data_IF_533777831717
#
_entry.id   IF_533777831717
#
_cell.length_a   1.000
_cell.length_b   1.000
_cell.length_c   1.000
_cell.angle_alpha   90.00
_cell.angle_beta   90.00
_cell.angle_gamma   90.00
#
_symmetry.space_group_name_H-M   'P 1'
#
loop_
_entity.id
_entity.type
_entity.pdbx_description
1 polymer ?
#
# COMPACT_ATOMS: atom_id res chain seq x y z
N UNK A 1 -8.48 -8.37 -23.05
CA UNK A 1 -7.70 -7.14 -22.93
C UNK A 1 -6.17 -7.55 -22.98
N UNK A 2 -5.96 -8.17 -22.28
CA UNK A 2 -4.49 -8.67 -22.73
C UNK A 2 -3.69 -9.25 -23.86
N UNK A 3 -4.78 -9.78 -24.58
CA UNK A 3 -4.25 -10.01 -25.52
C UNK A 3 -4.26 -8.93 -27.18
N UNK A 4 -4.62 -7.74 -26.92
CA UNK A 4 -4.40 -6.38 -27.06
C UNK A 4 -3.89 -5.62 -27.00
N UNK A 5 -3.19 -5.44 -25.87
CA UNK A 5 -1.90 -5.07 -25.42
C UNK A 5 -0.73 -5.70 -25.17
N UNK A 6 -0.85 -7.18 -25.23
CA UNK A 6 0.55 -8.10 -25.47
C UNK A 6 0.85 -8.21 -26.33
N UNK A 7 2.19 -8.25 -27.38
CA UNK A 7 2.22 -8.28 -28.41
C UNK A 7 3.17 -10.03 -28.46
N UNK A 8 3.96 -9.67 -27.35
CA UNK A 8 4.94 -10.97 -26.89
C UNK A 8 4.50 -12.27 -26.87
N UNK A 9 4.40 -13.15 -27.28
CA UNK A 9 3.81 -14.47 -27.09
C UNK A 9 4.26 -15.20 -25.87
N UNK A 10 5.31 -15.21 -25.61
CA UNK A 10 5.64 -15.57 -24.01
C UNK A 10 5.11 -14.79 -22.95
N UNK A 11 5.36 -13.50 -23.00
CA UNK A 11 4.94 -13.42 -21.52
C UNK A 11 3.28 -13.37 -21.55
N UNK A 12 2.47 -13.12 -23.06
CA UNK A 12 1.09 -13.76 -22.79
C UNK A 12 0.71 -14.59 -22.34
N UNK A 13 1.22 -16.16 -22.69
CA UNK A 13 1.27 -17.37 -22.06
C UNK A 13 1.57 -16.95 -20.55
N UNK A 14 2.55 -16.24 -19.72
CA UNK A 14 2.35 -16.05 -18.50
C UNK A 14 1.17 -15.29 -17.93
N UNK A 15 0.71 -14.31 -18.78
CA UNK A 15 -0.59 -13.82 -18.19
C UNK A 15 -1.73 -14.50 -18.02
N UNK A 16 -1.71 -15.36 -19.18
CA UNK A 16 -3.17 -16.16 -19.38
C UNK A 16 -3.10 -17.40 -18.07
N UNK A 17 -1.61 -18.31 -17.55
CA UNK A 17 -2.06 -18.84 -17.02
C UNK A 17 -1.74 -18.65 -14.98
N UNK A 18 -1.66 -17.07 -15.41
CA UNK A 18 -1.86 -16.50 -13.94
C UNK A 18 -3.07 -16.36 -13.35
N UNK A 19 -3.56 -16.73 -12.28
CA UNK A 19 -4.32 -16.23 -11.27
C UNK A 19 -5.12 -15.09 -11.07
N UNK A 20 -6.66 -15.23 -11.26
CA UNK A 20 -7.55 -14.00 -11.13
C UNK A 20 -7.63 -13.27 -12.49
N UNK A 21 -7.62 -14.44 -13.61
CA UNK A 21 -7.48 -13.64 -15.12
C UNK A 21 -8.77 -12.93 -15.54
N UNK A 22 -9.58 -13.04 -15.43
CA UNK A 22 -10.55 -12.49 -15.69
C UNK A 22 -11.16 -10.74 -14.57
N UNK A 23 -10.04 -11.20 -13.48
CA UNK A 23 -10.76 -10.08 -12.64
C UNK A 23 -9.43 -9.07 -13.27
N UNK A 24 -8.79 -9.38 -13.67
CA UNK A 24 -7.33 -8.58 -13.85
C UNK A 24 -8.05 -7.95 -15.47
N UNK A 25 -8.14 -9.16 -16.30
CA UNK A 25 -8.61 -8.14 -17.56
C UNK A 25 -9.96 -7.66 -17.35
N UNK A 26 -10.44 -7.73 -16.79
CA UNK A 26 -11.68 -6.54 -16.25
C UNK A 26 -10.94 -4.84 -15.62
N UNK A 27 -10.26 -5.51 -14.82
CA UNK A 27 -9.30 -4.07 -14.18
C UNK A 27 -8.92 -3.61 -15.44
N UNK A 28 -8.32 -4.17 -16.11
CA UNK A 28 -7.21 -3.23 -17.06
C UNK A 28 -8.35 -2.68 -18.27
N UNK A 29 -9.50 -3.43 -18.32
CA UNK A 29 -10.45 -3.22 -19.65
C UNK A 29 -11.31 -1.62 -19.31
N UNK A 30 -11.20 -1.59 -17.74
CA UNK A 30 -11.64 -0.26 -16.71
C UNK A 30 -10.89 0.39 -17.09
N UNK A 31 -9.73 0.60 -16.72
CA UNK A 31 -7.92 0.96 -16.96
C UNK A 31 -8.08 1.97 -18.19
N UNK A 32 -8.75 0.89 -19.34
CA UNK A 32 -7.95 1.76 -20.69
C UNK A 32 -9.61 2.42 -21.15
N UNK A 33 -10.66 2.31 -20.77
CA UNK A 33 -12.06 3.05 -20.53
C UNK A 33 -12.03 4.71 -20.01
N UNK A 34 -10.92 4.56 -18.95
CA UNK A 34 -10.49 5.69 -18.16
C UNK A 34 -9.56 6.44 -18.96
N UNK A 35 -8.47 6.06 -20.18
CA UNK A 35 -8.48 6.50 -21.17
C UNK A 35 -6.57 6.38 -21.07
N UNK A 36 -6.23 5.16 -20.19
CA UNK A 36 -4.64 5.15 -20.42
C UNK A 36 -4.28 4.51 -21.64
N UNK A 37 -2.96 5.18 -21.51
CA UNK A 37 -2.42 5.00 -22.94
C UNK A 37 -1.71 3.29 -22.53
N UNK A 38 -1.79 2.53 -24.12
CA UNK A 38 -1.25 1.11 -24.00
C UNK A 38 0.08 1.00 -23.36
N UNK A 39 1.17 1.75 -22.93
CA UNK A 39 1.90 1.71 -22.18
C UNK A 39 1.61 1.39 -20.76
N UNK A 40 1.00 2.11 -20.11
CA UNK A 40 0.85 2.52 -19.28
C UNK A 40 -0.29 1.18 -18.60
N UNK A 41 -1.03 0.56 -19.54
CA UNK A 41 -1.68 -0.81 -19.59
C UNK A 41 -0.85 -1.72 -19.19
N UNK A 42 0.08 -1.91 -19.55
CA UNK A 42 1.61 -3.04 -19.71
C UNK A 42 2.19 -2.70 -18.56
N UNK A 43 2.18 -1.30 -18.43
CA UNK A 43 2.33 -1.15 -16.86
C UNK A 43 1.81 -2.22 -15.54
N UNK A 44 0.24 -1.65 -15.78
CA UNK A 44 -0.36 -2.44 -15.09
C UNK A 44 -0.28 -3.70 -14.92
N UNK A 45 -0.57 -4.68 -16.20
CA UNK A 45 -0.43 -5.54 -16.26
C UNK A 45 0.41 -6.04 -15.52
N UNK A 46 2.00 -6.00 -15.83
CA UNK A 46 2.90 -6.35 -15.26
C UNK A 46 2.90 -6.53 -13.74
N UNK A 47 2.53 -5.66 -13.00
CA UNK A 47 2.13 -5.34 -11.83
C UNK A 47 1.18 -5.90 -11.43
N UNK A 48 -0.26 -6.57 -11.79
CA UNK A 48 -0.94 -7.12 -11.79
C UNK A 48 -0.15 -8.83 -11.36
N UNK A 49 0.74 -8.84 -11.94
CA UNK A 49 1.70 -10.20 -11.83
C UNK A 49 2.21 -10.44 -10.55
N UNK A 50 2.56 -8.85 -10.19
CA UNK A 50 2.98 -8.94 -8.96
C UNK A 50 2.69 -8.98 -7.90
N UNK A 51 0.82 -8.35 -7.99
CA UNK A 51 0.45 -8.38 -6.88
C UNK A 51 -0.25 -10.21 -6.42
N UNK A 52 -0.49 -11.10 -7.72
CA UNK A 52 -0.29 -12.06 -7.45
C UNK A 52 0.55 -12.76 -6.47
N UNK A 53 1.66 -12.79 -6.96
CA UNK A 53 2.55 -13.24 -6.44
C UNK A 53 2.94 -12.75 -4.86
N UNK A 54 2.80 -11.85 -4.78
CA UNK A 54 3.49 -11.38 -3.17
C UNK A 54 2.81 -11.04 -1.92
N UNK A 55 0.74 -11.09 -2.73
CA UNK A 55 -0.13 -11.29 -2.12
C UNK A 55 -0.67 -12.69 -1.92
N UNK A 56 0.38 -13.95 -2.44
CA UNK A 56 -0.50 -15.44 -2.59
C UNK A 56 -2.09 -15.19 -3.24
N UNK A 57 -2.62 -14.49 -4.24
CA UNK A 57 -3.37 -14.47 -4.72
C UNK A 57 -4.07 -15.96 -5.97
N UNK A 58 -5.54 -16.29 -5.14
CA UNK A 58 -5.77 -17.61 -6.23
C UNK A 58 -6.76 -17.48 -6.51
N UNK A 59 -7.59 -18.41 -7.21
CA UNK A 59 -8.91 -18.57 -7.96
C UNK A 59 -9.81 -19.08 -6.71
N UNK A 60 -10.60 -19.17 -6.63
CA UNK A 60 -12.02 -18.66 -5.56
C UNK A 60 -11.31 -18.70 -4.36
N UNK A 61 -10.70 -18.20 -4.21
CA UNK A 61 -9.72 -18.03 -2.16
C UNK A 61 -9.68 -16.69 -2.16
N UNK A 62 -11.25 -16.09 -1.57
CA UNK A 62 -10.96 -14.76 -1.20
C UNK A 62 -10.23 -14.22 0.02
N UNK A 63 -9.20 -13.68 0.49
CA UNK A 63 -8.24 -13.56 1.04
C UNK A 63 -7.96 -12.03 1.00
N UNK A 64 -8.69 -11.52 2.10
CA UNK A 64 -8.80 -10.21 2.53
C UNK A 64 -6.95 -9.81 2.77
N UNK A 65 -6.13 -8.72 1.56
CA UNK A 65 -4.87 -8.36 1.79
C UNK A 65 -4.37 -7.14 2.75
N UNK A 66 -4.43 -7.00 3.81
CA UNK A 66 -4.18 -6.39 4.98
C UNK A 66 -3.19 -4.88 4.72
N UNK A 67 -3.20 -3.79 5.09
CA UNK A 67 -2.61 -2.85 4.31
C UNK A 67 -1.07 -2.83 5.01
N UNK A 68 -1.21 -3.77 6.24
CA UNK A 68 0.24 -3.96 6.56
C UNK A 68 1.05 -5.04 5.78
N UNK A 69 0.16 -5.88 5.12
CA UNK A 69 0.91 -6.80 4.44
C UNK A 69 1.36 -6.14 2.63
N UNK A 70 0.65 -4.89 2.56
CA UNK A 70 0.84 -4.08 1.48
C UNK A 70 2.25 -3.33 1.47
N UNK A 71 2.49 -2.97 2.62
CA UNK A 71 3.69 -2.35 2.65
C UNK A 71 4.61 -3.30 3.38
N UNK A 72 5.03 -4.35 3.38
CA UNK A 72 5.74 -5.62 3.74
C UNK A 72 5.93 -6.06 1.98
N UNK A 73 4.62 -6.27 1.45
CA UNK A 73 5.25 -6.80 -0.08
C UNK A 73 5.96 -5.53 -1.11
N UNK A 74 5.45 -4.16 -0.65
CA UNK A 74 6.49 -3.19 -1.33
C UNK A 74 7.64 -3.15 -0.59
N UNK A 75 7.91 -3.24 0.13
CA UNK A 75 9.83 -3.25 0.89
C UNK A 75 10.14 -4.37 0.27
N UNK A 76 9.70 -5.94 0.56
CA UNK A 76 10.08 -6.82 0.17
C UNK A 76 10.23 -6.97 -1.74
N UNK A 77 9.62 -6.24 -2.64
CA UNK A 77 9.70 -5.79 -4.06
C UNK A 77 10.70 -5.01 -4.13
N UNK A 78 10.75 -3.85 -3.24
CA UNK A 78 11.43 -2.92 -3.32
C UNK A 78 12.92 -3.13 -2.88
N UNK A 79 13.58 -4.26 -2.28
CA UNK A 79 14.63 -4.48 -1.38
C UNK A 79 15.69 -4.84 -2.76
N UNK A 80 16.67 -4.61 -2.49
CA UNK A 80 17.93 -5.15 -3.69
C UNK A 80 18.18 -6.47 -3.35
N UNK A 81 18.15 -7.63 -4.71
CA UNK A 81 18.56 -9.16 -5.08
C UNK A 81 19.95 -9.24 -4.43
N UNK A 82 20.37 -10.05 -3.33
CA UNK A 82 21.42 -9.96 -3.28
C UNK A 82 22.74 -11.37 -4.31
N UNK A 83 23.60 -10.65 -4.90
CA UNK A 83 23.98 -11.63 -6.00
C UNK A 83 23.83 -10.87 -7.72
N UNK A 84 23.28 -9.95 -7.85
CA UNK A 84 23.28 -9.35 -8.96
C UNK A 84 23.54 -7.68 -8.75
N UNK A 85 24.85 -7.45 -9.72
CA UNK A 85 25.64 -6.30 -9.74
C UNK A 85 24.62 -4.85 -10.25
N UNK A 86 23.61 -5.38 -10.85
CA UNK A 86 22.59 -4.47 -11.74
C UNK A 86 21.47 -4.36 -10.61
N UNK A 87 21.19 -5.65 -9.43
CA UNK A 87 19.92 -4.42 -9.03
C UNK A 87 19.93 -3.82 -7.74
N UNK A 88 21.58 -3.38 -7.49
CA UNK A 88 21.83 -2.64 -6.73
C UNK A 88 21.49 -1.18 -6.90
N UNK A 89 21.48 -1.29 -8.08
CA UNK A 89 21.00 0.48 -9.20
C UNK A 89 19.38 1.00 -9.02
N UNK A 90 18.25 0.00 -9.15
CA UNK A 90 17.40 0.04 -9.28
C UNK A 90 16.41 -0.32 -8.20
N UNK A 91 16.45 -0.46 -7.14
CA UNK A 91 15.02 -0.72 -5.97
C UNK A 91 14.59 0.31 -5.03
N UNK A 92 15.72 0.33 -4.41
CA UNK A 92 15.96 1.35 -3.17
C UNK A 92 15.45 2.71 -2.98
N UNK A 93 14.66 3.26 -3.75
CA UNK A 93 14.07 4.24 -3.68
C UNK A 93 12.37 4.31 -3.50
N UNK A 94 12.54 5.14 -2.35
CA UNK A 94 11.08 5.57 -1.95
C UNK A 94 9.87 5.46 -2.59
N UNK A 95 10.29 6.35 -3.98
CA UNK A 95 9.05 6.85 -5.17
C UNK A 95 8.66 5.07 -5.88
N UNK A 96 9.73 4.06 -5.57
CA UNK A 96 9.12 2.88 -6.47
C UNK A 96 8.37 2.14 -5.22
N UNK A 97 8.64 2.24 -4.14
CA UNK A 97 7.58 1.26 -3.54
C UNK A 97 6.17 2.33 -2.80
N UNK A 98 6.08 3.88 -2.93
CA UNK A 98 4.68 4.07 -3.35
C UNK A 98 4.01 3.99 -4.25
N UNK A 99 4.87 3.89 -5.88
CA UNK A 99 4.15 3.24 -7.16
C UNK A 99 3.48 2.02 -6.95
N UNK A 100 4.31 1.43 -6.16
CA UNK A 100 3.88 0.00 -5.65
C UNK A 100 2.54 -0.41 -4.38
N UNK A 101 2.54 0.40 -3.59
CA UNK A 101 1.61 0.55 -2.86
C UNK A 101 0.17 0.98 -3.41
N UNK A 102 0.65 2.51 -4.25
CA UNK A 102 -0.63 2.73 -4.72
C UNK A 102 -1.01 2.49 -5.86
N UNK A 103 -0.76 1.46 -6.28
CA UNK A 103 -1.23 0.36 -7.76
C UNK A 103 -1.76 -0.51 -6.88
N UNK A 104 -1.46 -1.12 -6.17
CA UNK A 104 -1.78 -2.25 -5.03
C UNK A 104 -3.11 -2.22 -4.23
N UNK A 105 -3.20 -0.75 -3.98
CA UNK A 105 -4.38 -0.29 -3.14
C UNK A 105 -5.38 -0.49 -4.50
N UNK A 106 -5.41 0.38 -5.49
CA UNK A 106 -6.11 0.40 -6.67
C UNK A 106 -6.23 -1.26 -7.44
N UNK A 107 -5.87 -2.35 -7.46
CA UNK A 107 -6.17 -3.03 -8.01
C UNK A 107 -6.89 -3.84 -6.54
N UNK A 108 -6.03 -3.99 -6.01
CA UNK A 108 -7.09 -4.97 -4.60
C UNK A 108 -8.61 -3.94 -4.24
N UNK A 109 -8.21 -3.15 -4.37
CA UNK A 109 -9.92 -2.08 -3.99
C UNK A 109 -10.49 -2.68 -5.05
N UNK A 110 -10.39 -2.39 -6.46
CA UNK A 110 -11.16 -2.94 -7.43
C UNK A 110 -11.77 -4.47 -7.30
N UNK A 111 -10.61 -5.26 -7.02
CA UNK A 111 -11.06 -6.97 -7.14
C UNK A 111 -12.15 -7.25 -5.34
N UNK A 112 -12.07 -6.19 -4.82
CA UNK A 112 -12.63 -6.40 -3.64
C UNK A 112 -12.16 -7.35 -2.42
N UNK A 113 -10.46 -7.15 -2.28
CA UNK A 113 -9.25 -8.32 -1.83
C UNK A 113 -8.74 -7.17 -0.86
N UNK A 114 -8.74 -5.63 -0.81
CA UNK A 114 -8.49 -4.77 -0.27
C UNK A 114 -8.97 -4.59 1.79
N UNK A 115 -8.14 -4.77 2.57
CA UNK A 115 -8.39 -4.42 3.95
C UNK A 115 -9.47 -3.18 4.16
N UNK A 116 -10.92 -3.33 4.79
CA UNK A 116 -11.67 -2.59 5.22
C UNK A 116 -11.03 -1.19 5.78
N UNK A 117 -10.38 -1.71 6.21
CA UNK A 117 -9.84 -0.15 7.32
C UNK A 117 -8.99 0.90 6.25
N UNK A 118 -9.15 0.65 4.73
CA UNK A 118 -8.93 2.31 4.01
C UNK A 118 -10.00 2.72 3.77
N UNK A 119 -11.30 2.34 3.88
CA UNK A 119 -12.21 3.00 3.79
C UNK A 119 -12.76 3.96 5.22
N UNK A 120 -11.72 3.90 6.10
CA UNK A 120 -12.03 4.59 7.68
C UNK A 120 -12.02 5.77 7.28
N UNK A 121 -13.02 6.80 8.30
CA UNK A 121 -13.80 8.04 8.16
C UNK A 121 -12.74 8.67 8.55
N UNK A 122 -11.73 8.52 9.84
CA UNK A 122 -10.83 9.28 10.43
C UNK A 122 -9.46 9.30 9.20
N UNK A 123 -9.51 8.24 8.50
CA UNK A 123 -8.16 8.10 7.83
C UNK A 123 -8.44 9.13 6.80
N UNK A 124 -9.74 8.95 5.98
CA UNK A 124 -9.81 9.21 4.71
C UNK A 124 -10.49 11.03 4.60
N UNK A 125 -10.47 11.39 6.32
CA UNK A 125 -10.81 12.66 6.60
C UNK A 125 -9.54 13.47 6.81
N UNK A 126 -8.27 12.74 7.29
CA UNK A 126 -7.07 13.18 7.51
C UNK A 126 -6.05 12.99 6.51
N UNK A 127 -6.13 12.20 5.24
CA UNK A 127 -5.45 12.44 4.47
C UNK A 127 -6.00 11.88 2.60
N UNK A 128 -5.82 12.23 1.63
CA UNK A 128 -6.19 12.06 0.83
C UNK A 128 -4.90 11.68 -0.54
N UNK A 129 -3.97 11.27 -0.01
CA UNK A 129 -3.17 10.61 -1.03
C UNK A 129 -3.24 9.26 0.01
N UNK A 130 -2.97 8.38 -1.40
CA UNK A 130 -3.38 6.90 -1.01
C UNK A 130 -1.83 6.17 -0.37
N UNK A 131 -0.77 6.36 -0.37
CA UNK A 131 0.28 6.54 0.54
C UNK A 131 0.13 6.91 1.96
N UNK A 132 -0.62 7.91 1.82
CA UNK A 132 -0.26 8.59 2.87
C UNK A 132 -1.34 7.84 4.39
N UNK A 133 -2.63 7.47 3.37
CA UNK A 133 -3.76 6.41 4.21
C UNK A 133 -3.23 5.09 4.71
N UNK A 134 -2.25 4.56 3.79
CA UNK A 134 -1.89 3.60 3.75
C UNK A 134 -0.99 3.10 5.34
N UNK A 135 0.08 4.38 5.25
CA UNK A 135 0.88 4.53 6.60
C UNK A 135 -0.13 4.84 7.98
N UNK A 136 -0.80 5.51 8.02
CA UNK A 136 -1.38 5.68 8.94
C UNK A 136 -2.46 4.43 9.55
N UNK A 137 -2.83 3.17 8.64
CA UNK A 137 -3.35 1.86 9.07
C UNK A 137 -2.62 1.29 9.49
N UNK A 138 -1.46 0.65 8.10
CA UNK A 138 -0.52 -0.02 8.69
C UNK A 138 0.54 -0.03 10.01
N UNK A 139 1.27 1.62 10.68
CA UNK A 139 1.71 1.85 11.50
C UNK A 139 0.98 1.00 12.87
N UNK A 140 1.74 0.84 13.79
CA UNK A 140 1.53 0.41 14.82
C UNK A 140 0.27 0.75 15.79
N UNK A 141 -0.30 0.19 16.63
CA UNK A 141 -1.57 1.09 17.50
C UNK A 141 -2.86 1.69 16.94
N UNK A 142 -3.05 1.02 15.76
CA UNK A 142 -4.34 1.77 14.29
C UNK A 142 -5.39 2.54 15.75
N UNK A 143 -5.76 1.16 16.45
CA UNK A 143 -7.25 1.34 16.88
C UNK A 143 -7.06 2.42 17.91
N UNK A 144 -6.11 2.46 18.85
CA UNK A 144 -5.87 3.51 19.77
C UNK A 144 -5.29 4.70 19.14
N UNK A 145 -4.30 5.00 18.52
CA UNK A 145 -3.97 6.06 17.86
C UNK A 145 -5.28 6.95 17.08
N UNK A 146 -6.11 5.85 15.92
CA UNK A 146 -7.54 6.00 15.39
C UNK A 146 -8.54 6.66 16.78
N UNK A 147 -8.52 6.49 17.93
CA UNK A 147 -9.93 6.81 18.79
C UNK A 147 -9.39 7.89 19.68
N UNK A 148 -7.99 8.42 19.86
CA UNK A 148 -7.49 9.52 20.44
C UNK A 148 -7.37 10.48 19.29
N UNK A 149 -7.68 10.38 18.15
CA UNK A 149 -7.83 11.54 16.80
C UNK A 149 -8.96 11.54 17.21
N UNK A 150 -9.95 10.52 16.76
CA UNK A 150 -11.87 10.71 16.89
C UNK A 150 -11.53 11.84 18.51
N UNK A 151 -11.36 11.67 19.61
CA UNK A 151 -11.59 12.02 20.57
C UNK A 151 -11.28 13.78 20.54
N UNK A 152 -10.00 13.82 19.80
CA UNK A 152 -9.48 15.86 19.63
C UNK A 152 -10.46 15.56 18.60
N UNK A 153 -11.27 15.03 17.65
CA UNK A 153 -12.00 15.48 17.19
C UNK A 153 -13.62 16.23 17.59
N UNK A 154 -14.01 14.93 17.70
CA UNK A 154 -15.50 15.30 18.96
C UNK A 154 -15.24 16.57 19.98
N UNK A 155 -14.18 17.06 20.54
CA UNK A 155 -13.38 18.33 21.05
C UNK A 155 -13.09 19.34 20.13
N UNK A 156 -13.69 19.54 18.93
CA UNK A 156 -13.22 20.49 18.26
C UNK A 156 -12.14 20.96 17.82
N UNK A 157 -11.43 19.96 17.58
CA UNK A 157 -10.24 19.96 17.05
C UNK A 157 -9.90 20.48 15.46
N UNK A 158 -9.15 21.19 14.70
CA UNK A 158 -9.13 21.38 13.31
C UNK A 158 -8.66 20.61 12.55
N UNK A 159 -8.96 20.16 11.58
CA UNK A 159 -8.07 19.72 10.71
C UNK A 159 -6.43 18.90 10.41
N UNK A 160 -5.94 20.20 10.70
CA UNK A 160 -4.66 20.64 9.88
C UNK A 160 -4.07 19.99 11.85
N UNK A 161 -4.71 20.58 12.79
CA UNK A 161 -4.01 19.99 14.62
C UNK A 161 -4.40 18.43 14.48
N UNK A 162 -4.91 18.12 13.98
CA UNK A 162 -5.32 16.72 13.54
C UNK A 162 -4.81 15.77 12.99
N UNK A 163 -3.86 16.14 11.54
CA UNK A 163 -3.32 16.40 10.91
C UNK A 163 -1.73 16.36 11.67
N UNK A 164 -1.20 16.84 12.17
CA UNK A 164 -0.18 17.20 13.08
C UNK A 164 0.12 15.90 14.16
N UNK A 165 -1.01 15.89 14.82
CA UNK A 165 -0.75 14.42 16.01
C UNK A 165 -1.30 13.55 15.14
N UNK A 166 -1.21 13.42 13.66
CA UNK A 166 -1.42 11.55 13.41
C UNK A 166 0.18 11.80 12.94
N UNK A 167 0.84 12.78 12.54
CA UNK A 167 1.87 13.13 12.13
C UNK A 167 3.48 12.44 13.09
N UNK A 168 2.99 13.26 14.06
CA UNK A 168 3.52 13.24 15.70
C UNK A 168 3.47 11.77 16.52
N UNK A 169 2.50 11.27 16.04
CA UNK A 169 2.04 9.58 16.50
C UNK A 169 2.81 8.75 15.57
N UNK A 170 2.65 8.72 14.27
CA UNK A 170 4.23 7.84 13.61
C UNK A 170 4.95 8.35 13.98
N UNK A 171 5.88 9.44 14.06
CA UNK A 171 7.04 10.16 14.72
C UNK A 171 7.45 9.10 16.06
N UNK A 172 7.15 8.95 16.60
CA UNK A 172 7.33 8.76 18.38
C UNK A 172 6.91 7.11 17.93
N UNK A 173 6.10 6.76 17.80
CA UNK A 173 6.52 4.90 17.51
C UNK A 173 7.53 4.65 16.52
N UNK A 174 7.96 5.23 15.57
CA UNK A 174 9.42 4.96 14.93
C UNK A 174 10.32 5.35 15.67
N UNK A 175 10.84 6.36 16.40
CA UNK A 175 11.78 6.93 17.26
C UNK A 175 11.42 6.44 18.21
N UNK A 176 11.15 5.47 18.54
CA UNK A 176 10.95 5.04 20.21
C UNK A 176 10.83 3.46 19.94
N UNK A 177 10.46 3.05 18.75
CA UNK A 177 10.59 1.50 18.15
C UNK A 177 9.90 1.20 19.11
N UNK A 178 8.12 1.27 19.01
CA UNK A 178 7.10 0.72 19.67
C UNK A 178 6.46 -0.13 18.81
N UNK A 179 6.81 -1.28 18.53
CA UNK A 179 6.15 -2.57 18.20
C UNK A 179 4.85 -3.06 18.84
N UNK A 180 5.56 -2.87 20.59
CA UNK A 180 4.13 -3.47 21.02
C UNK A 180 4.13 -2.69 22.39
N UNK A 181 3.22 -2.33 23.14
CA UNK A 181 2.81 -1.83 24.76
C UNK A 181 4.01 -2.20 25.24
N UNK A 182 4.54 -0.75 25.81
CA UNK A 182 5.96 -0.77 26.48
C UNK A 182 5.59 0.22 27.36
N UNK A 183 6.36 0.48 28.27
CA UNK A 183 6.23 1.46 29.40
C UNK A 183 7.61 2.78 28.66
N UNK A 184 7.17 3.56 28.55
CA UNK A 184 8.72 5.14 27.97
C UNK A 184 8.80 5.72 29.16
N UNK A 185 10.09 5.92 29.18
CA UNK A 185 10.75 6.96 30.42
C UNK A 185 10.69 8.31 29.70
N UNK A 186 10.53 9.19 31.02
CA UNK A 186 10.77 10.75 30.46
C UNK A 186 12.14 11.03 29.94
N UNK A 187 13.52 10.11 29.65
CA UNK A 187 14.63 10.20 29.25
C UNK A 187 14.43 10.22 27.83
N UNK A 188 14.10 9.08 27.20
CA UNK A 188 13.39 8.52 25.95
C UNK A 188 12.45 9.60 25.31
N UNK A 189 11.51 10.36 25.96
CA UNK A 189 10.86 11.02 25.19
C UNK A 189 11.26 12.21 25.35
N UNK A 190 12.12 12.73 26.19
CA UNK A 190 13.45 13.83 26.21
C UNK A 190 14.12 14.05 24.98
N UNK A 191 14.21 12.98 24.55
CA UNK A 191 15.21 12.79 23.74
C UNK A 191 14.49 12.50 22.45
N UNK A 192 13.31 11.98 22.26
CA UNK A 192 12.57 12.00 20.79
C UNK A 192 12.27 13.70 20.46
N UNK A 193 12.08 14.83 21.58
CA UNK A 193 12.00 16.18 21.16
C UNK A 193 13.25 17.45 20.69
N UNK A 194 14.41 16.16 21.04
CA UNK A 194 15.55 17.21 19.89
C UNK A 194 15.58 16.77 19.01
#
# INVERSE_FOLDING_TARGET
MLEQIIIRKPFLKKHLAAPLLKERESFLTMKSKEGLSRLTLLGWAGYSLKFIQYFDLHDGKKRIVSLDDVVEAARLWSSPISGHYHSRKHHDCPSSRIKFIEMAVDFLQYVGLLDFRYQDEMVNYLAERKWHKVRLIAAPFYNERMSFLMDCKSKGFKRKTLQLYAQYQLHLIEYLNLENFRTVTNEEISNAAK
#
